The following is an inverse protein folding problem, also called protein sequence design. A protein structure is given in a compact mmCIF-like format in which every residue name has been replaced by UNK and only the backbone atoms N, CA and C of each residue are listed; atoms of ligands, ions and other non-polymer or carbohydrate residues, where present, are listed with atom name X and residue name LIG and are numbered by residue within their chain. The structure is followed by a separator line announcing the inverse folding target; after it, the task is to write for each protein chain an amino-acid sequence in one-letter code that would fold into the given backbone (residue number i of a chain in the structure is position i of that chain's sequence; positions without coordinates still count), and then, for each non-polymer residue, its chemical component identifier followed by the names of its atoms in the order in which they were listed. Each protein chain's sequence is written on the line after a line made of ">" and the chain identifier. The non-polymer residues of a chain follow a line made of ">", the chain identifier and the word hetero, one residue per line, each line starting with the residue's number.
data_IF_200968967708
#
_entry.id   IF_200968967708
#
_cell.length_a   1.000
_cell.length_b   1.000
_cell.length_c   1.000
_cell.angle_alpha   90.00
_cell.angle_beta   90.00
_cell.angle_gamma   90.00
#
_symmetry.space_group_name_H-M   'P 1'
#
loop_
_entity.id
_entity.type
_entity.pdbx_description
1 polymer ?
#
# COMPACT_ATOMS: atom_id res chain seq x y z
N UNK A 1 27.63 54.72 6.66
CA UNK A 1 26.33 55.49 7.88
C UNK A 1 25.21 54.56 7.57
N UNK A 2 24.32 54.62 9.01
CA UNK A 2 23.26 54.00 9.01
C UNK A 2 23.39 52.23 8.74
N UNK A 3 22.33 51.60 9.61
CA UNK A 3 22.86 50.10 9.76
C UNK A 3 21.79 49.81 9.98
N UNK A 4 21.47 48.18 10.17
CA UNK A 4 20.43 47.18 10.08
C UNK A 4 18.76 47.21 9.36
N UNK A 5 17.92 46.12 9.68
CA UNK A 5 18.06 45.01 10.54
C UNK A 5 17.78 43.96 9.93
N UNK A 6 18.24 42.62 9.98
CA UNK A 6 17.36 41.43 9.48
C UNK A 6 16.25 40.67 10.41
N UNK A 7 15.16 40.05 9.75
CA UNK A 7 14.30 39.90 10.97
C UNK A 7 14.14 38.19 10.70
N UNK A 8 14.70 37.60 11.73
CA UNK A 8 14.40 36.00 12.25
C UNK A 8 13.18 35.84 12.28
N UNK A 9 12.21 34.77 11.68
CA UNK A 9 11.34 34.28 11.77
C UNK A 9 11.74 33.13 13.02
N UNK A 10 10.79 32.94 13.83
CA UNK A 10 10.85 31.62 14.73
C UNK A 10 10.90 30.77 14.24
N UNK A 11 11.74 29.82 14.94
CA UNK A 11 11.92 28.02 15.21
C UNK A 11 11.58 27.47 16.20
N UNK A 12 10.56 26.31 15.80
CA UNK A 12 10.00 25.73 16.78
C UNK A 12 8.68 25.40 17.52
N UNK A 13 7.76 24.02 16.61
CA UNK A 13 6.93 23.75 17.24
C UNK A 13 7.29 22.83 17.84
N UNK A 14 7.26 22.85 19.18
CA UNK A 14 7.59 22.06 20.24
C UNK A 14 6.38 20.85 20.43
N UNK A 15 6.91 19.58 20.46
CA UNK A 15 6.18 18.46 20.80
C UNK A 15 6.23 18.74 22.30
N UNK A 16 4.74 18.81 22.96
CA UNK A 16 4.53 18.68 24.83
C UNK A 16 4.86 17.25 24.97
N UNK A 17 6.31 17.14 25.82
CA UNK A 17 6.63 15.59 26.22
C UNK A 17 5.50 15.15 27.53
N UNK A 18 5.16 14.11 26.85
CA UNK A 18 3.77 13.97 27.41
C UNK A 18 4.54 11.75 28.25
N UNK A 19 5.33 12.61 29.24
CA UNK A 19 6.05 10.95 29.43
C UNK A 19 7.40 10.95 28.87
N UNK A 20 7.93 9.72 29.00
CA UNK A 20 9.65 9.54 28.38
C UNK A 20 9.65 8.48 26.74
N UNK A 21 8.50 8.96 26.16
CA UNK A 21 8.08 8.06 25.70
C UNK A 21 7.56 8.63 24.03
N UNK A 22 6.48 9.59 24.81
CA UNK A 22 5.26 9.87 23.76
C UNK A 22 5.03 11.17 23.32
N UNK A 23 5.01 11.16 22.01
CA UNK A 23 5.39 12.52 21.11
C UNK A 23 3.44 12.77 20.45
N UNK A 24 3.15 14.37 20.75
CA UNK A 24 1.63 14.39 20.20
C UNK A 24 1.85 15.37 18.73
N UNK A 25 1.30 14.45 17.66
CA UNK A 25 1.07 14.81 16.48
C UNK A 25 -0.49 15.18 15.62
N UNK A 26 -0.96 16.54 15.52
CA UNK A 26 -1.70 17.12 15.42
C UNK A 26 -2.88 16.72 16.05
N UNK A 27 -2.95 16.88 17.53
CA UNK A 27 -3.61 16.25 18.91
C UNK A 27 -3.94 14.69 19.09
N UNK A 28 -3.12 13.78 17.76
CA UNK A 28 -3.07 12.51 18.42
C UNK A 28 -1.81 11.76 19.13
N UNK A 29 -1.84 10.91 19.85
CA UNK A 29 -1.01 10.54 20.98
C UNK A 29 -0.10 9.51 19.98
N UNK A 30 1.55 9.39 20.36
CA UNK A 30 2.27 8.64 19.35
C UNK A 30 3.10 8.52 20.81
N UNK A 31 2.82 6.67 21.22
CA UNK A 31 3.65 6.26 22.11
C UNK A 31 4.49 5.05 21.29
N UNK A 32 5.80 5.48 20.92
CA UNK A 32 6.72 5.29 19.72
C UNK A 32 8.09 5.51 20.55
N UNK A 33 8.39 6.15 21.42
CA UNK A 33 9.36 6.04 22.64
C UNK A 33 9.90 5.08 23.05
N UNK A 34 10.79 5.00 23.69
CA UNK A 34 12.52 5.84 23.16
C UNK A 34 13.07 5.28 22.39
N UNK A 35 12.62 4.50 21.63
CA UNK A 35 13.47 4.11 20.13
C UNK A 35 13.28 5.11 18.95
N UNK A 36 11.90 5.43 18.58
CA UNK A 36 11.48 6.08 17.61
C UNK A 36 10.65 7.46 18.20
N UNK A 37 11.60 8.77 17.82
CA UNK A 37 11.44 9.88 18.29
C UNK A 37 11.48 10.99 16.88
N UNK A 38 11.32 12.56 17.34
CA UNK A 38 11.25 13.47 16.52
C UNK A 38 10.48 13.41 15.20
N UNK A 39 8.71 13.46 15.35
CA UNK A 39 8.18 12.64 14.99
C UNK A 39 7.30 13.80 13.62
N UNK A 40 7.16 13.24 12.79
CA UNK A 40 6.88 14.98 11.97
C UNK A 40 5.43 13.98 10.81
N UNK A 41 4.34 14.91 11.01
CA UNK A 41 3.06 13.82 9.78
C UNK A 41 3.40 14.28 8.60
N UNK A 42 3.61 12.91 7.84
CA UNK A 42 3.17 12.55 6.70
C UNK A 42 1.73 12.77 5.82
N UNK A 43 0.92 12.01 6.32
CA UNK A 43 -0.30 12.07 5.50
C UNK A 43 -1.56 11.13 7.16
N UNK A 44 -2.65 10.80 6.27
CA UNK A 44 -3.68 9.81 6.77
C UNK A 44 -3.98 9.00 6.05
N UNK A 45 -3.71 7.82 6.15
CA UNK A 45 -4.45 6.37 5.44
C UNK A 45 -5.74 6.10 5.59
N UNK A 46 -6.44 5.19 4.83
CA UNK A 46 -7.83 5.07 4.93
C UNK A 46 -8.07 4.69 6.51
N UNK A 47 -7.64 4.20 7.51
CA UNK A 47 -7.37 3.63 9.18
C UNK A 47 -6.72 4.65 10.32
N UNK A 48 -5.81 5.20 9.77
CA UNK A 48 -5.10 6.22 10.65
C UNK A 48 -3.85 6.79 10.29
N UNK A 49 -3.28 7.69 11.04
CA UNK A 49 -2.14 8.59 10.89
C UNK A 49 -0.62 8.29 10.54
N UNK A 50 0.07 8.68 9.66
CA UNK A 50 0.97 8.34 9.03
C UNK A 50 2.28 9.25 9.19
N UNK A 51 3.47 8.82 10.30
CA UNK A 51 3.98 9.98 10.53
C UNK A 51 5.78 9.28 10.36
N UNK A 52 6.75 10.51 9.75
CA UNK A 52 8.24 10.36 9.70
C UNK A 52 8.54 10.21 11.05
N UNK A 53 9.72 9.31 11.77
CA UNK A 53 10.17 9.25 12.90
C UNK A 53 11.77 9.12 12.79
N UNK A 54 12.45 9.41 13.62
CA UNK A 54 14.32 9.24 13.70
C UNK A 54 13.73 7.60 14.48
N UNK A 55 14.67 6.89 13.76
CA UNK A 55 15.27 5.30 14.75
C UNK A 55 16.39 5.25 15.36
N UNK A 56 16.44 5.73 16.71
CA UNK A 56 17.67 6.21 17.17
C UNK A 56 18.83 4.70 17.43
N UNK A 57 18.40 3.38 17.15
CA UNK A 57 19.00 2.24 17.22
C UNK A 57 19.49 2.09 16.02
N UNK A 58 19.03 2.45 14.42
CA UNK A 58 19.29 2.53 13.41
C UNK A 58 19.80 3.78 12.71
N UNK A 59 19.61 4.98 13.35
CA UNK A 59 20.33 6.03 12.92
C UNK A 59 19.69 6.21 11.89
N UNK A 60 18.44 5.95 11.30
CA UNK A 60 17.99 6.26 9.89
C UNK A 60 16.17 6.98 10.17
N UNK A 61 15.54 7.46 9.42
CA UNK A 61 14.31 8.09 9.82
C UNK A 61 13.81 6.93 8.79
N UNK A 62 12.13 6.62 9.41
CA UNK A 62 11.90 5.78 9.22
C UNK A 62 9.53 5.75 9.22
N UNK A 63 9.08 5.76 8.34
CA UNK A 63 7.47 5.64 8.14
C UNK A 63 7.50 5.00 9.55
N UNK A 64 6.39 5.38 10.21
CA UNK A 64 5.42 4.35 11.54
C UNK A 64 3.74 5.22 10.78
N UNK A 65 3.14 3.66 10.73
CA UNK A 65 1.99 3.95 10.19
C UNK A 65 1.12 3.78 11.94
N UNK A 66 0.28 4.72 12.64
CA UNK A 66 -0.87 4.71 13.74
C UNK A 66 -2.22 3.82 13.33
N UNK A 67 -2.21 2.48 13.42
CA UNK A 67 -3.79 2.41 13.41
C UNK A 67 -4.01 2.15 14.71
N UNK A 68 -5.68 2.17 14.54
CA UNK A 68 -6.47 1.77 15.98
C UNK A 68 -7.69 1.13 15.05
N UNK A 69 -7.70 -0.01 15.15
CA UNK A 69 -8.48 -0.96 14.35
C UNK A 69 -9.71 -1.40 15.44
N UNK A 70 -9.76 -1.79 16.92
CA UNK A 70 -10.23 -2.62 17.13
C UNK A 70 -11.81 -2.42 17.61
N UNK A 71 -11.98 -1.25 17.40
CA UNK A 71 -13.57 -0.64 17.43
C UNK A 71 -14.71 -1.71 16.31
N UNK A 72 -14.02 -1.62 15.44
CA UNK A 72 -14.35 -2.38 13.75
C UNK A 72 -13.42 -3.82 13.36
N UNK A 73 -14.63 -4.86 13.07
CA UNK A 73 -14.28 -6.00 12.67
C UNK A 73 -13.70 -5.90 10.91
N UNK A 74 -13.92 -5.27 10.05
CA UNK A 74 -13.64 -5.19 9.20
C UNK A 74 -12.30 -4.10 8.91
N UNK A 75 -11.96 -3.39 9.89
CA UNK A 75 -10.44 -2.58 10.19
C UNK A 75 -9.85 -3.63 10.49
N UNK A 76 -10.43 -4.62 11.66
CA UNK A 76 -9.26 -5.76 12.14
C UNK A 76 -8.94 -7.05 10.86
N UNK A 77 -9.60 -7.23 10.53
CA UNK A 77 -9.65 -7.84 9.27
C UNK A 77 -8.23 -7.51 8.49
N UNK A 78 -8.33 -5.63 7.84
CA UNK A 78 -7.57 -5.15 7.21
C UNK A 78 -5.73 -5.28 7.75
N UNK A 79 -5.95 -4.78 8.89
CA UNK A 79 -4.62 -4.75 9.59
C UNK A 79 -4.36 -5.97 9.88
N UNK A 80 -5.20 -7.05 10.31
CA UNK A 80 -4.06 -8.48 10.48
C UNK A 80 -3.78 -9.30 9.39
N UNK A 81 -4.39 -8.29 8.12
CA UNK A 81 -4.29 -9.49 6.45
C UNK A 81 -2.50 -8.44 6.11
N UNK A 82 -3.06 -7.54 6.16
CA UNK A 82 -1.38 -6.23 5.40
C UNK A 82 -0.36 -6.95 6.87
N UNK A 83 -0.68 -6.93 8.25
CA UNK A 83 0.11 -7.49 8.85
C UNK A 83 0.79 -9.34 8.40
N UNK A 84 -0.02 -9.96 8.32
CA UNK A 84 0.21 -11.36 7.69
C UNK A 84 0.83 -11.27 6.58
N UNK A 85 0.59 -10.64 5.34
CA UNK A 85 0.75 -10.51 4.01
C UNK A 85 2.62 -9.31 3.54
N UNK A 86 2.00 -8.87 4.48
CA UNK A 86 3.90 -7.79 4.78
C UNK A 86 4.87 -8.46 5.66
N UNK A 87 4.31 -9.73 6.42
CA UNK A 87 5.13 -10.14 7.06
C UNK A 87 6.12 -11.63 6.63
N UNK A 88 4.86 -11.98 5.65
CA UNK A 88 5.82 -12.97 4.68
C UNK A 88 6.62 -12.94 3.36
N UNK A 89 6.03 -11.66 2.68
CA UNK A 89 6.52 -10.57 1.28
C UNK A 89 8.26 -10.09 2.00
N UNK A 90 9.17 -10.40 0.99
CA UNK A 90 10.28 -10.13 0.79
C UNK A 90 10.55 -9.13 -0.45
N UNK A 91 10.37 -8.41 -0.98
CA UNK A 91 10.17 -7.62 -2.20
C UNK A 91 10.80 -6.17 -2.59
N UNK A 92 11.86 -5.77 -3.53
CA UNK A 92 12.56 -4.21 -3.49
C UNK A 92 11.50 -3.50 -3.94
N UNK A 93 10.46 -3.88 -4.61
CA UNK A 93 9.27 -3.10 -4.99
C UNK A 93 7.90 -3.02 -4.25
N UNK A 94 8.29 -3.89 -3.16
CA UNK A 94 6.77 -3.85 -1.92
C UNK A 94 7.33 -3.46 -0.59
N UNK A 95 6.73 -2.74 -0.21
CA UNK A 95 6.98 -2.27 1.53
C UNK A 95 7.17 -2.87 2.07
N UNK A 96 8.49 -3.19 3.14
CA UNK A 96 8.51 -3.82 4.54
C UNK A 96 7.75 -3.87 5.65
N UNK A 97 7.77 -4.52 6.14
CA UNK A 97 7.42 -4.11 8.02
C UNK A 97 8.87 -4.19 9.01
N UNK A 98 9.54 -3.12 9.49
CA UNK A 98 10.66 -3.31 9.89
C UNK A 98 10.35 -3.40 11.53
N UNK A 99 9.58 -3.25 12.27
CA UNK A 99 9.29 -3.31 13.36
C UNK A 99 7.37 -3.01 13.69
N UNK A 100 6.99 -3.77 14.94
CA UNK A 100 5.27 -2.92 15.22
C UNK A 100 5.35 -3.07 16.71
N UNK A 101 5.41 -1.96 17.04
CA UNK A 101 4.92 -1.48 18.58
C UNK A 101 3.20 -2.00 18.72
N UNK A 102 3.15 -2.02 20.04
CA UNK A 102 1.78 -2.18 20.49
C UNK A 102 2.29 -2.86 21.96
N UNK A 103 1.29 -2.05 23.10
CA UNK A 103 1.11 -2.25 24.37
C UNK A 103 1.24 -3.97 25.03
N UNK A 104 2.47 -3.82 25.64
CA UNK A 104 2.36 -5.80 25.84
C UNK A 104 1.74 -6.33 26.25
N UNK A 105 0.27 -5.92 27.20
CA UNK A 105 -0.95 -6.49 27.06
C UNK A 105 -2.05 -6.59 25.82
N UNK A 106 -2.99 -7.73 25.45
CA UNK A 106 -4.33 -7.14 24.72
C UNK A 106 -4.99 -6.34 25.07
N UNK A 107 -5.56 -6.12 26.47
CA UNK A 107 -6.29 -5.34 27.36
C UNK A 107 -6.41 -3.84 27.04
N UNK A 108 -4.84 -3.37 27.21
CA UNK A 108 -4.02 -2.38 26.69
C UNK A 108 -3.81 -1.89 25.40
N UNK A 109 -3.95 -2.74 24.66
CA UNK A 109 -3.82 -3.25 22.86
C UNK A 109 -4.76 -2.11 22.73
N UNK A 110 -4.53 -0.55 22.59
CA UNK A 110 -5.93 -0.01 21.81
C UNK A 110 -4.90 0.40 20.02
N UNK A 111 -4.17 0.54 20.16
CA UNK A 111 -3.56 0.99 18.80
C UNK A 111 -2.04 -0.11 18.38
N UNK A 112 -2.18 -0.11 17.01
CA UNK A 112 -0.98 -1.11 16.73
C UNK A 112 0.20 0.19 15.55
N UNK A 113 1.27 0.21 15.41
CA UNK A 113 1.98 1.48 15.21
C UNK A 113 3.14 0.44 14.26
N UNK A 114 2.88 0.60 13.07
CA UNK A 114 3.39 -0.29 12.14
C UNK A 114 5.11 0.17 11.24
N UNK A 115 5.89 0.34 11.69
CA UNK A 115 6.48 0.92 11.09
C UNK A 115 7.59 0.28 10.07
N UNK A 116 8.02 1.29 8.76
CA UNK A 116 8.28 0.87 7.40
C UNK A 116 9.46 1.56 6.61
N UNK A 117 9.92 1.88 5.73
CA UNK A 117 11.17 2.72 4.95
C UNK A 117 10.07 3.86 4.71
N UNK A 118 10.93 4.98 5.51
CA UNK A 118 10.41 6.31 4.60
C UNK A 118 10.60 6.47 3.30
N UNK A 119 9.46 6.80 2.98
CA UNK A 119 9.61 7.58 1.33
C UNK A 119 9.13 8.12 0.94
N UNK A 120 9.74 9.39 0.22
CA UNK A 120 9.32 11.09 -0.16
C UNK A 120 8.24 11.21 -0.84
N UNK A 121 7.56 10.43 -1.28
CA UNK A 121 6.66 11.26 -1.86
C UNK A 121 5.55 9.58 -2.59
N UNK A 122 4.39 9.97 -2.77
CA UNK A 122 3.88 8.86 -3.64
C UNK A 122 3.43 9.58 -5.52
N UNK A 123 3.12 8.10 -6.59
CA UNK A 123 2.87 8.59 -7.21
C UNK A 123 1.91 10.00 -7.93
N UNK A 124 0.61 9.62 -6.78
CA UNK A 124 -0.34 10.44 -6.84
C UNK A 124 -0.12 11.69 -6.78
N UNK A 125 0.66 12.03 -5.63
CA UNK A 125 1.77 13.59 -5.58
C UNK A 125 1.96 14.13 -6.59
N UNK A 126 3.15 13.06 -7.01
CA UNK A 126 4.29 13.51 -7.92
C UNK A 126 3.08 13.71 -9.65
N UNK A 127 2.19 12.96 -10.20
CA UNK A 127 1.56 13.24 -11.21
C UNK A 127 0.81 14.54 -11.07
N UNK A 128 0.49 14.82 -9.86
CA UNK A 128 -0.34 16.52 -9.38
C UNK A 128 0.81 17.32 -9.91
N UNK A 129 2.05 17.55 -10.45
CA UNK A 129 3.09 18.29 -10.33
C UNK A 129 4.13 18.39 -11.33
N UNK A 130 4.34 17.59 -11.44
CA UNK A 130 5.69 16.33 -12.84
C UNK A 130 5.15 16.07 -13.64
N UNK A 131 4.98 16.37 -14.91
CA UNK A 131 5.31 15.93 -16.11
C UNK A 131 6.08 14.31 -16.41
N UNK A 132 6.42 13.66 -16.53
CA UNK A 132 7.04 12.39 -16.57
C UNK A 132 7.59 12.12 -17.86
N UNK A 133 9.09 11.89 -18.17
CA UNK A 133 9.53 11.31 -19.69
C UNK A 133 9.07 9.65 -19.44
N UNK A 134 9.16 9.46 -20.74
CA UNK A 134 8.57 7.90 -21.28
C UNK A 134 9.78 7.32 -20.37
N UNK A 135 10.75 7.50 -20.08
CA UNK A 135 11.67 6.94 -19.37
C UNK A 135 11.67 6.80 -18.00
N UNK A 136 11.04 7.55 -16.80
CA UNK A 136 10.31 7.59 -16.21
C UNK A 136 9.23 6.68 -15.79
N UNK A 137 8.46 6.62 -17.32
CA UNK A 137 6.84 6.23 -16.96
C UNK A 137 7.27 4.91 -17.17
N UNK A 138 8.45 4.10 -18.16
CA UNK A 138 8.88 2.84 -18.05
C UNK A 138 9.53 2.14 -17.14
N UNK A 139 10.25 3.21 -16.12
CA UNK A 139 10.82 2.32 -15.17
C UNK A 139 9.80 2.56 -14.22
N UNK A 140 8.61 2.92 -13.86
CA UNK A 140 7.65 3.18 -13.00
C UNK A 140 6.96 2.22 -13.30
N UNK A 141 6.73 1.51 -14.76
CA UNK A 141 5.88 0.52 -15.14
C UNK A 141 6.43 -0.96 -14.86
N UNK A 142 8.16 -0.83 -15.15
CA UNK A 142 8.48 -2.22 -14.75
C UNK A 142 8.71 -2.44 -13.55
N UNK A 143 9.01 -1.56 -12.55
CA UNK A 143 8.81 -1.71 -11.35
C UNK A 143 7.27 -2.35 -10.35
N UNK A 144 6.18 -1.66 -10.90
CA UNK A 144 5.24 -2.12 -10.85
C UNK A 144 4.84 -3.93 -10.72
N UNK A 145 5.07 -3.72 -12.39
CA UNK A 145 5.03 -5.26 -12.47
C UNK A 145 5.98 -6.13 -11.95
N UNK A 146 7.14 -6.15 -11.62
CA UNK A 146 7.98 -6.96 -10.88
C UNK A 146 8.04 -7.04 -9.48
N UNK A 147 7.28 -6.02 -8.90
CA UNK A 147 6.40 -6.34 -7.73
C UNK A 147 5.30 -6.90 -7.80
N UNK A 148 4.53 -6.86 -8.85
CA UNK A 148 3.12 -7.40 -8.80
C UNK A 148 3.45 -8.86 -9.62
N UNK A 149 4.88 -9.36 -10.21
CA UNK A 149 4.78 -10.77 -10.37
C UNK A 149 5.06 -11.48 -8.94
N UNK A 150 5.68 -10.66 -8.56
CA UNK A 150 6.06 -11.11 -7.12
C UNK A 150 4.97 -11.53 -5.89
N UNK A 151 3.71 -10.49 -5.70
CA UNK A 151 2.32 -10.75 -5.36
C UNK A 151 2.07 -11.83 -6.21
N UNK A 152 1.87 -12.12 -7.39
CA UNK A 152 0.75 -13.07 -8.12
C UNK A 152 1.48 -14.67 -7.58
N UNK A 153 3.11 -14.67 -7.78
CA UNK A 153 3.67 -15.74 -7.96
C UNK A 153 2.99 -16.42 -6.19
N UNK A 154 3.05 -15.71 -5.17
CA UNK A 154 2.75 -15.85 -4.04
C UNK A 154 0.80 -16.09 -3.82
N UNK A 155 0.02 -16.15 -5.40
CA UNK A 155 -1.13 -16.23 -5.03
C UNK A 155 -1.76 -15.27 -4.46
N UNK A 156 -1.57 -14.17 -4.87
CA UNK A 156 -2.50 -12.62 -3.52
C UNK A 156 -2.57 -11.67 -5.16
N UNK A 157 -3.53 -11.65 -4.42
CA UNK A 157 -3.91 -10.29 -5.34
C UNK A 157 -3.83 -8.97 -4.31
N UNK A 158 -3.71 -8.01 -5.28
CA UNK A 158 -3.60 -6.07 -4.24
C UNK A 158 -4.86 -5.69 -4.05
N UNK A 159 -5.76 -5.88 -5.09
CA UNK A 159 -7.18 -5.24 -5.61
C UNK A 159 -7.49 -3.86 -4.84
N UNK A 160 -6.59 -3.63 -4.58
CA UNK A 160 -6.99 -1.95 -4.79
C UNK A 160 -5.28 -0.84 -4.86
N UNK A 161 -4.67 -1.50 -6.40
CA UNK A 161 -3.89 -0.42 -7.20
C UNK A 161 -4.29 0.60 -7.09
N UNK A 162 -3.53 1.70 -7.26
CA UNK A 162 -3.77 3.27 -8.00
C UNK A 162 -2.88 4.18 -7.31
N UNK A 163 -2.82 5.23 -7.79
CA UNK A 163 -0.87 5.95 -7.65
C UNK A 163 -0.60 6.70 -6.08
N UNK A 164 -1.69 6.17 -5.56
CA UNK A 164 -1.83 6.74 -4.33
C UNK A 164 -0.91 5.76 -3.25
N UNK A 165 -0.59 4.59 -3.76
CA UNK A 165 -0.71 3.42 -3.04
C UNK A 165 0.72 2.67 -3.62
N UNK A 166 2.00 3.56 -4.47
CA UNK A 166 2.89 3.53 -4.99
C UNK A 166 4.05 4.66 -4.58
N UNK A 167 4.37 3.84 -3.69
CA UNK A 167 5.53 4.85 -2.76
C UNK A 167 6.84 5.00 -3.61
N UNK A 168 7.15 6.58 -4.02
CA UNK A 168 8.40 6.73 -4.41
C UNK A 168 9.98 7.44 -3.81
N UNK A 169 10.73 7.26 -3.92
CA UNK A 169 11.72 8.18 -2.97
C UNK A 169 12.41 9.05 -4.25
N UNK A 170 13.77 9.73 -3.98
CA UNK A 170 14.45 10.68 -4.50
C UNK A 170 15.08 9.87 -5.29
N UNK A 171 15.72 8.33 -5.43
CA UNK A 171 16.42 8.06 -6.88
C UNK A 171 15.04 7.05 -7.85
N UNK A 172 13.84 7.46 -7.38
CA UNK A 172 12.69 6.63 -8.70
C UNK A 172 13.27 5.81 -8.06
N UNK A 173 12.97 5.06 -7.22
CA UNK A 173 12.64 3.37 -6.50
C UNK A 173 11.14 3.52 -6.01
N UNK A 174 10.29 2.70 -6.57
CA UNK A 174 9.46 2.61 -6.35
C UNK A 174 8.45 1.04 -5.78
N UNK A 175 8.07 1.31 -4.16
CA UNK A 175 7.11 0.42 -3.57
C UNK A 175 5.35 0.36 -3.40
N UNK A 176 4.98 -0.96 -3.49
CA UNK A 176 3.82 -0.99 -3.50
C UNK A 176 3.30 -0.97 -1.79
N UNK A 177 2.36 -0.22 -1.69
CA UNK A 177 2.02 -0.22 0.04
C UNK A 177 0.13 -0.45 0.29
N UNK A 178 -0.51 -0.53 1.09
CA UNK A 178 -1.46 -0.72 1.94
C UNK A 178 -2.43 -2.42 1.09
N UNK A 179 -1.71 -3.14 1.53
CA UNK A 179 -2.54 -4.60 1.24
C UNK A 179 -3.57 -4.89 2.08
N UNK A 180 -4.26 -3.94 3.12
CA UNK A 180 -5.48 -4.32 3.69
C UNK A 180 -6.73 -4.84 3.22
N UNK A 181 -7.37 -4.90 1.88
CA UNK A 181 -7.89 -5.20 0.72
C UNK A 181 -7.62 -6.63 -0.19
N UNK A 182 -6.74 -6.64 0.09
CA UNK A 182 -5.81 -8.22 -0.72
C UNK A 182 -6.71 -9.41 -0.49
N UNK A 183 -6.57 -10.49 -1.04
CA UNK A 183 -7.02 -11.67 -0.70
C UNK A 183 -5.92 -12.92 -1.48
N UNK A 184 -6.02 -14.03 -0.79
CA UNK A 184 -5.91 -14.89 -1.88
C UNK A 184 -6.52 -15.44 -3.19
N UNK A 185 -5.60 -15.21 -4.54
CA UNK A 185 -6.52 -15.73 -5.53
C UNK A 185 -7.50 -17.15 -5.32
N UNK A 186 -8.87 -17.51 -5.27
CA UNK A 186 -9.46 -18.48 -4.90
C UNK A 186 -10.50 -18.89 -6.91
N UNK A 187 -10.13 -19.31 -7.84
CA UNK A 187 -11.20 -19.24 -8.91
C UNK A 187 -12.48 -20.19 -8.49
N UNK A 188 -12.25 -20.95 -7.51
CA UNK A 188 -13.26 -22.02 -7.67
C UNK A 188 -14.18 -21.76 -6.25
N UNK A 189 -13.88 -20.96 -5.39
CA UNK A 189 -14.71 -20.41 -4.14
C UNK A 189 -14.80 -18.94 -4.23
N UNK A 190 -15.92 -18.41 -4.04
CA UNK A 190 -16.21 -17.10 -4.00
C UNK A 190 -16.33 -16.75 -2.38
N UNK A 191 -15.68 -15.63 -2.15
CA UNK A 191 -15.85 -14.70 -0.84
C UNK A 191 -16.96 -13.58 -1.32
N UNK A 192 -18.01 -14.25 -1.31
CA UNK A 192 -19.12 -13.17 -1.47
C UNK A 192 -19.35 -12.13 -0.29
N UNK A 193 -18.49 -12.36 0.34
CA UNK A 193 -18.43 -10.77 1.79
C UNK A 193 -18.80 -9.88 1.01
N UNK A 194 -19.91 -9.18 0.83
CA UNK A 194 -20.59 -8.17 0.09
C UNK A 194 -19.66 -6.70 0.16
N UNK A 195 -19.25 -6.78 -1.40
CA UNK A 195 -18.11 -5.52 -1.49
C UNK A 195 -18.94 -4.18 -1.21
N UNK A 196 -18.51 -3.92 0.03
CA UNK A 196 -19.30 -2.93 0.32
C UNK A 196 -19.02 -1.39 0.26
N UNK A 197 -20.42 -1.04 -0.29
CA UNK A 197 -20.25 -0.75 -1.78
C UNK A 197 -19.49 0.86 -1.85
N UNK A 198 -19.17 1.28 -1.11
CA UNK A 198 -19.12 3.15 -0.51
C UNK A 198 -17.52 3.39 -0.68
N UNK A 199 -16.41 2.86 -0.35
CA UNK A 199 -15.69 3.05 0.80
C UNK A 199 -14.01 2.86 -0.11
N UNK A 200 -14.19 3.50 -1.63
CA UNK A 200 -12.58 3.30 -1.94
C UNK A 200 -13.11 3.86 -3.57
N UNK A 201 -12.13 5.13 -3.80
CA UNK A 201 -11.55 5.05 -5.78
C UNK A 201 -11.93 4.21 -6.13
N UNK A 202 -13.02 4.00 -7.43
CA UNK A 202 -13.25 3.28 -8.21
C UNK A 202 -12.59 3.20 -9.28
N UNK A 203 -11.94 4.18 -9.96
CA UNK A 203 -11.30 4.59 -11.17
C UNK A 203 -10.18 3.21 -11.52
N UNK A 204 -9.45 2.97 -10.44
CA UNK A 204 -8.83 1.60 -11.19
C UNK A 204 -9.68 0.17 -10.95
N UNK A 205 -10.93 -0.19 -11.06
CA UNK A 205 -11.50 -1.28 -10.86
C UNK A 205 -12.15 -1.86 -12.02
N UNK A 206 -11.47 -3.01 -12.55
CA UNK A 206 -11.40 -3.72 -13.78
C UNK A 206 -13.04 -4.00 -14.12
N UNK A 207 -13.84 -3.59 -14.49
CA UNK A 207 -15.53 -4.08 -15.29
C UNK A 207 -15.66 -5.38 -14.95
N UNK A 208 -14.77 -5.98 -14.84
CA UNK A 208 -15.47 -7.32 -14.23
C UNK A 208 -16.11 -7.56 -12.48
N UNK A 209 -15.62 -6.89 -11.86
CA UNK A 209 -15.49 -6.18 -10.79
C UNK A 209 -16.86 -5.58 -10.05
N UNK A 210 -16.94 -4.55 -11.54
CA UNK A 210 -18.12 -3.32 -11.67
C UNK A 210 -19.55 -4.64 -11.83
N UNK A 211 -19.28 -5.38 -12.62
CA UNK A 211 -20.37 -6.47 -13.75
C UNK A 211 -20.77 -7.58 -12.47
N UNK A 212 -20.50 -7.42 -11.57
CA UNK A 212 -20.64 -8.52 -10.01
C UNK A 212 -19.93 -9.96 -10.75
N UNK A 213 -19.14 -9.99 -11.50
CA UNK A 213 -19.03 -11.18 -12.45
C UNK A 213 -18.40 -12.03 -10.86
N UNK A 214 -18.58 -13.64 -10.46
CA UNK A 214 -18.39 -14.36 -10.18
C UNK A 214 -16.36 -15.07 -10.43
N UNK A 215 -15.20 -14.66 -9.51
CA UNK A 215 -14.03 -15.21 -10.11
C UNK A 215 -13.04 -14.20 -10.33
N UNK A 216 -12.76 -13.57 -8.58
CA UNK A 216 -11.67 -12.55 -8.85
C UNK A 216 -10.39 -13.23 -8.94
N UNK A 217 -9.80 -12.78 -9.96
CA UNK A 217 -8.79 -13.14 -11.16
C UNK A 217 -7.28 -12.27 -11.01
N UNK A 218 -6.42 -12.83 -11.53
CA UNK A 218 -4.95 -11.87 -11.33
C UNK A 218 -5.50 -10.80 -12.30
N UNK A 219 -5.73 -11.42 -13.21
CA UNK A 219 -6.36 -10.01 -14.46
C UNK A 219 -6.78 -8.67 -13.95
N UNK A 220 -7.60 -8.60 -12.68
CA UNK A 220 -7.81 -7.32 -11.90
C UNK A 220 -6.96 -6.56 -11.36
N UNK A 221 -6.03 -6.97 -11.05
CA UNK A 221 -4.90 -5.96 -10.97
C UNK A 221 -4.10 -5.09 -11.70
N UNK A 222 -3.82 -6.38 -13.31
CA UNK A 222 -3.50 -5.75 -14.14
C UNK A 222 -4.39 -4.77 -14.97
N UNK A 223 -5.36 -4.60 -14.70
CA UNK A 223 -6.36 -3.41 -15.38
C UNK A 223 -5.65 -2.41 -14.18
N UNK A 224 -5.96 -2.28 -13.02
CA UNK A 224 -5.66 -1.50 -12.77
C UNK A 224 -4.11 -0.68 -12.83
N UNK A 225 -3.36 -1.65 -13.20
CA UNK A 225 -1.89 -0.96 -13.77
C UNK A 225 -2.06 -0.55 -15.39
N UNK A 226 -3.53 -1.05 -15.85
CA UNK A 226 -3.70 -0.39 -16.78
C UNK A 226 -4.39 1.31 -17.19
N UNK A 227 -4.86 1.30 -15.79
CA UNK A 227 -5.69 2.63 -15.35
C UNK A 227 -4.59 3.73 -14.98
N UNK A 228 -3.28 3.09 -14.21
CA UNK A 228 -2.08 3.60 -13.95
C UNK A 228 -1.11 4.16 -14.89
N UNK A 229 -1.07 3.52 -16.08
CA UNK A 229 0.37 3.75 -17.12
C UNK A 229 -0.65 4.70 -18.07
N UNK A 230 -1.73 4.75 -18.05
CA UNK A 230 -2.69 5.74 -18.90
C UNK A 230 -2.67 6.87 -17.87
N UNK A 231 -3.03 6.94 -16.51
CA UNK A 231 -2.89 8.40 -15.85
C UNK A 231 -1.27 8.84 -15.92
N UNK A 232 -0.12 8.19 -15.70
CA UNK A 232 1.12 8.20 -16.15
C UNK A 232 1.65 9.59 -17.35
N UNK A 233 1.10 8.98 -18.82
CA UNK A 233 0.68 9.01 -19.59
C UNK A 233 0.19 10.73 -20.54
N UNK A 234 -0.63 10.79 -19.29
CA UNK A 234 -1.50 11.96 -19.28
C UNK A 234 -1.70 12.97 -17.89
N UNK A 235 -1.51 12.33 -17.14
CA UNK A 235 -1.30 13.22 -16.02
C UNK A 235 -2.83 13.81 -15.03
N UNK A 236 -3.53 12.62 -15.84
CA UNK A 236 -5.25 12.93 -15.76
C UNK A 236 -5.60 11.16 -15.47
N UNK A 237 -6.22 10.64 -14.29
CA UNK A 237 -7.34 9.77 -14.58
C UNK A 237 -7.83 9.21 -15.65
N UNK A 238 -8.03 8.58 -16.47
CA UNK A 238 -8.18 7.80 -17.97
C UNK A 238 -9.87 7.87 -17.73
N UNK A 239 -10.10 7.01 -17.11
CA UNK A 239 -11.19 6.35 -16.72
C UNK A 239 -11.88 6.96 -15.08
N UNK A 240 -12.25 8.60 -15.32
CA UNK A 240 -12.43 9.88 -14.07
C UNK A 240 -13.99 9.52 -13.81
N UNK A 241 -14.76 8.25 -13.92
CA UNK A 241 -16.30 7.68 -14.15
C UNK A 241 -16.84 8.86 -12.94
N UNK A 242 -17.88 9.23 -13.05
CA UNK A 242 -18.86 9.56 -11.77
C UNK A 242 -19.72 8.72 -11.03
N UNK A 243 -20.03 7.70 -12.16
CA UNK A 243 -21.20 7.05 -11.37
C UNK A 243 -21.08 5.49 -12.05
N UNK A 244 -21.20 4.54 -11.68
CA UNK A 244 -21.19 3.35 -12.41
C UNK A 244 -20.96 3.07 -14.10
N UNK A 245 -22.41 4.04 -14.93
CA UNK A 245 -22.49 3.51 -16.78
C UNK A 245 -20.83 4.58 -17.01
N UNK A 246 -20.59 5.54 -16.21
CA UNK A 246 -19.85 6.42 -16.65
C UNK A 246 -18.13 6.03 -17.17
N UNK A 247 -17.76 4.57 -15.86
CA UNK A 247 -16.88 3.85 -15.80
C UNK A 247 -16.68 3.03 -16.92
N UNK A 248 -17.88 2.87 -17.32
CA UNK A 248 -17.94 1.76 -18.12
C UNK A 248 -17.85 2.26 -19.78
N UNK A 249 -18.45 3.30 -19.74
CA UNK A 249 -18.62 4.24 -21.00
C UNK A 249 -16.87 4.33 -22.11
N UNK A 250 -16.34 5.33 -20.96
CA UNK A 250 -14.58 5.54 -21.31
C UNK A 250 -13.74 4.15 -21.42
N UNK A 251 -14.19 3.46 -21.03
CA UNK A 251 -13.46 1.88 -21.03
C UNK A 251 -12.87 1.70 -22.61
N UNK A 252 -13.60 1.51 -23.29
CA UNK A 252 -13.94 1.04 -25.26
C UNK A 252 -12.96 1.77 -25.75
N UNK A 253 -11.78 2.14 -25.56
CA UNK A 253 -11.28 2.95 -26.43
C UNK A 253 -9.98 3.34 -26.77
N UNK A 254 -8.92 2.46 -26.71
CA UNK A 254 -7.00 2.37 -26.71
C UNK A 254 -6.21 1.37 -26.80
N UNK A 255 -5.29 1.11 -28.01
CA UNK A 255 -4.42 0.04 -28.26
C UNK A 255 -3.50 -0.51 -28.18
N UNK A 256 -2.48 0.23 -27.18
CA UNK A 256 -1.25 -0.50 -26.39
C UNK A 256 -1.72 -0.81 -24.89
N UNK A 257 -2.97 0.04 -23.99
CA UNK A 257 -3.51 -0.24 -23.28
C UNK A 257 -4.51 -1.18 -23.18
N UNK A 258 -4.87 -1.78 -24.70
CA UNK A 258 -5.79 -2.84 -25.23
C UNK A 258 -5.76 -4.06 -23.98
N UNK A 259 -4.07 -4.17 -24.06
CA UNK A 259 -3.69 -5.95 -23.79
C UNK A 259 -3.60 -5.45 -22.03
N UNK A 260 -4.08 -4.74 -21.59
CA UNK A 260 -3.79 -4.24 -19.84
C UNK A 260 -5.60 -4.33 -19.77
N UNK A 261 -6.22 -3.29 -20.63
CA UNK A 261 -7.36 -3.22 -20.44
C UNK A 261 -8.73 -3.76 -21.22
N UNK A 262 -8.05 -5.32 -21.58
CA UNK A 262 -9.06 -6.00 -22.35
C UNK A 262 -10.04 -6.56 -21.79
N UNK A 263 -11.30 -6.25 -22.06
CA UNK A 263 -12.58 -6.00 -21.44
C UNK A 263 -12.72 -7.75 -20.83
N UNK A 264 -12.28 -8.57 -21.57
CA UNK A 264 -12.60 -9.76 -20.84
C UNK A 264 -11.37 -10.31 -20.23
N UNK A 265 -11.35 -10.70 -19.05
CA UNK A 265 -10.40 -10.74 -18.13
C UNK A 265 -9.67 -12.21 -18.50
N UNK A 266 -10.12 -12.97 -19.65
CA UNK A 266 -9.48 -14.29 -20.06
C UNK A 266 -8.66 -14.49 -20.94
N UNK A 267 -8.61 -13.07 -21.57
CA UNK A 267 -8.00 -12.23 -23.00
C UNK A 267 -6.94 -11.11 -22.72
N UNK A 268 -6.60 -10.66 -21.04
CA UNK A 268 -6.12 -9.76 -20.53
C UNK A 268 -4.52 -10.60 -20.59
N UNK A 269 -3.81 -9.60 -20.88
CA UNK A 269 -1.98 -9.83 -20.42
C UNK A 269 -2.02 -9.97 -19.12
N UNK A 270 -1.02 -11.33 -18.98
CA UNK A 270 -0.94 -11.63 -17.40
C UNK A 270 0.53 -10.95 -17.51
N UNK A 271 1.27 -10.84 -16.11
CA UNK A 271 1.75 -9.66 -15.13
C UNK A 271 3.71 -10.38 -16.11
N UNK A 272 3.46 -11.83 -16.32
CA UNK A 272 4.72 -12.10 -17.08
C UNK A 272 5.04 -11.77 -18.47
N UNK A 273 3.91 -12.21 -19.10
CA UNK A 273 3.57 -11.08 -20.56
C UNK A 273 3.88 -10.09 -20.93
N UNK A 274 3.27 -9.18 -19.79
CA UNK A 274 3.34 -7.86 -19.33
C UNK A 274 4.77 -7.15 -19.39
N UNK A 275 5.60 -7.60 -18.99
CA UNK A 275 6.99 -7.73 -18.25
C UNK A 275 7.80 -8.19 -19.93
N UNK A 276 7.76 -9.07 -20.49
CA UNK A 276 8.21 -9.43 -21.98
C UNK A 276 7.98 -8.62 -22.73
N UNK A 277 7.16 -7.40 -22.32
CA UNK A 277 6.47 -6.59 -23.64
C UNK A 277 7.59 -5.55 -24.28
N UNK A 278 7.91 -5.51 -25.40
CA UNK A 278 9.08 -4.67 -26.47
C UNK A 278 9.46 -3.23 -25.84
N UNK A 279 8.43 -2.58 -24.40
CA UNK A 279 7.90 -1.37 -24.31
C UNK A 279 9.05 -1.71 -23.18
N UNK A 280 9.21 -2.72 -22.33
CA UNK A 280 9.70 -3.35 -21.47
C UNK A 280 11.34 -3.82 -21.88
N UNK A 281 11.87 -3.90 -22.86
CA UNK A 281 13.17 -4.62 -23.00
C UNK A 281 13.97 -3.42 -22.56
N UNK A 282 13.96 -2.75 -22.39
CA UNK A 282 15.63 -2.15 -21.81
C UNK A 282 15.14 -2.74 -20.30
N UNK A 283 14.66 -2.98 -19.70
CA UNK A 283 14.94 -3.41 -18.23
C UNK A 283 14.14 -4.88 -17.90
N UNK A 284 13.27 -6.10 -18.80
CA UNK A 284 13.15 -7.14 -18.86
C UNK A 284 14.56 -8.04 -18.66
N UNK A 285 14.72 -8.61 -17.55
CA UNK A 285 15.32 -9.65 -16.71
C UNK A 285 15.01 -10.63 -16.05
N UNK A 286 14.43 -12.10 -16.63
CA UNK A 286 13.83 -12.91 -15.66
C UNK A 286 14.67 -13.42 -14.63
N UNK A 287 15.91 -13.39 -14.57
CA UNK A 287 16.30 -13.41 -13.49
C UNK A 287 16.83 -12.63 -12.38
N UNK A 288 16.54 -11.66 -12.59
CA UNK A 288 16.17 -10.36 -11.34
C UNK A 288 14.49 -10.34 -11.41
N UNK A 289 14.07 -10.52 -11.44
CA UNK A 289 12.24 -10.68 -11.42
C UNK A 289 11.94 -12.13 -10.39
N UNK A 290 12.54 -11.78 -9.35
CA UNK A 290 11.92 -12.92 -8.14
C UNK A 290 10.66 -13.20 -8.10
N UNK A 291 10.28 -14.41 -7.91
CA UNK A 291 9.45 -14.82 -7.07
C UNK A 291 9.15 -15.55 -6.16
N UNK A 292 7.97 -15.19 -5.52
CA UNK A 292 7.45 -16.23 -3.90
C UNK A 292 7.86 -17.51 -3.48
N UNK A 293 8.82 -17.57 -2.85
CA UNK A 293 9.54 -19.04 -2.92
C UNK A 293 8.49 -20.01 -2.64
N UNK A 294 6.85 -19.60 -2.02
CA UNK A 294 5.78 -20.58 -2.00
C UNK A 294 4.31 -19.80 -2.08
N UNK A 295 3.51 -20.32 -2.53
CA UNK A 295 2.18 -19.67 -2.35
C UNK A 295 1.69 -18.93 -1.19
N UNK A 296 0.86 -18.32 -0.64
CA UNK A 296 0.34 -17.53 0.52
C UNK A 296 -1.13 -17.98 0.66
N UNK A 297 -0.95 -18.52 2.14
CA UNK A 297 -2.26 -19.14 2.80
C UNK A 297 -2.67 -18.37 3.77
N UNK A 298 -3.84 -18.23 3.89
CA UNK A 298 -4.02 -17.83 5.52
C UNK A 298 -4.49 -18.99 5.88
N UNK A 299 -4.47 -19.18 7.39
CA UNK A 299 -4.48 -20.72 8.03
C UNK A 299 -6.20 -20.83 8.56
N UNK A 300 -6.89 -19.82 8.36
CA UNK A 300 -8.40 -19.94 8.31
C UNK A 300 -9.15 -18.85 7.43
N UNK A 301 -10.22 -18.76 7.28
CA UNK A 301 -10.89 -17.72 6.63
C UNK A 301 -11.22 -16.50 7.77
N UNK A 302 -10.59 -15.35 7.19
CA UNK A 302 -10.73 -14.35 8.27
C UNK A 302 -12.44 -13.22 8.23
N UNK A 303 -12.66 -13.54 7.00
CA UNK A 303 -14.23 -12.57 7.07
C UNK A 303 -15.46 -12.93 7.49
N UNK A 304 -15.74 -13.86 8.11
CA UNK A 304 -16.67 -14.17 9.45
C UNK A 304 -16.28 -14.20 10.63
N UNK A 305 -14.75 -13.67 11.54
CA UNK A 305 -14.06 -13.90 12.30
C UNK A 305 -14.58 -12.19 13.41
N UNK A 306 -15.36 -12.72 14.55
CA UNK A 306 -15.49 -11.76 15.22
C UNK A 306 -14.23 -10.47 15.72
N UNK A 307 -14.37 -9.26 16.16
CA UNK A 307 -13.41 -8.19 15.97
C UNK A 307 -12.76 -8.54 17.50
N UNK A 308 -12.81 -9.51 18.33
CA UNK A 308 -12.13 -9.64 19.40
C UNK A 308 -11.35 -10.88 19.01
N UNK A 309 -11.46 -11.91 18.45
CA UNK A 309 -10.47 -13.17 17.53
C UNK A 309 -9.77 -12.43 16.77
N UNK A 310 -9.88 -11.41 15.79
CA UNK A 310 -8.94 -11.06 15.61
C UNK A 310 -8.24 -10.01 15.64
N UNK A 311 -8.28 -9.15 17.15
CA UNK A 311 -7.52 -8.54 18.20
C UNK A 311 -6.58 -9.88 18.92
N UNK A 312 -7.10 -10.70 19.12
CA UNK A 312 -6.09 -12.14 19.91
C UNK A 312 -5.13 -12.51 18.57
N UNK A 313 -5.47 -12.57 17.43
CA UNK A 313 -4.62 -12.76 15.94
C UNK A 313 -3.86 -11.87 15.95
N UNK A 314 -4.16 -10.44 16.08
CA UNK A 314 -3.14 -9.41 15.85
C UNK A 314 -1.84 -9.29 16.67
N UNK A 315 -2.73 -9.83 18.35
CA UNK A 315 -1.52 -9.71 19.22
C UNK A 315 -0.31 -10.92 19.07
N UNK A 316 -1.27 -11.81 18.51
CA UNK A 316 -0.02 -13.00 18.48
C UNK A 316 1.17 -12.68 17.38
N UNK A 317 0.56 -12.52 16.21
CA UNK A 317 1.49 -12.04 14.65
C UNK A 317 2.18 -11.03 15.49
N UNK A 318 1.87 -10.31 16.19
CA UNK A 318 3.01 -8.92 16.83
C UNK A 318 3.79 -9.37 17.74
N UNK A 319 3.80 -10.72 18.51
CA UNK A 319 4.37 -10.79 19.72
C UNK A 319 5.91 -11.35 19.35
N UNK A 320 5.85 -11.52 18.00
CA UNK A 320 7.91 -11.46 17.44
C UNK A 320 8.69 -10.39 17.42
N UNK A 321 8.03 -8.84 17.66
CA UNK A 321 8.28 -7.33 17.72
C UNK A 321 9.03 -7.45 18.97
N UNK A 322 8.08 -7.93 20.02
CA UNK A 322 7.84 -7.70 21.60
C UNK A 322 9.53 -7.72 22.10
N UNK A 323 10.08 -6.72 22.99
CA UNK A 323 11.02 -7.23 23.80
C UNK A 323 10.84 -7.98 24.77
N UNK A 324 12.11 -9.35 25.27
CA UNK A 324 12.07 -10.81 25.60
C UNK A 324 11.19 -11.75 24.94
N UNK A 325 10.91 -11.39 23.93
CA UNK A 325 10.71 -12.77 22.90
C UNK A 325 11.38 -13.66 22.39
N UNK A 326 11.04 -14.86 22.72
CA UNK A 326 12.32 -15.91 22.39
C UNK A 326 12.08 -16.50 21.12
N UNK A 327 12.65 -16.43 20.03
CA UNK A 327 12.57 -17.46 18.68
C UNK A 327 12.86 -18.83 19.02
#
# INVERSE_FOLDING_TARGET
>A
MATAAAVSGPAGCGGTNLGSGTELVRGQTFDVGPRYTNLSYIGEGAYGMVCSAYDRDNKVRVAIKKISPFEHQTYCQRTLREIKILLRFKHENIIGINDIIRAPSIDQMKDVYIVQDLMETDLYKLLKTQHLSNDHICYFLYQILRGLKYIHSANVLHRDLKPSNLLLNTTCDLKICDFGLARVADPDHDHTGFLTEYVATRWYRAPEIMLNSKGYTKSIDIWSVGCILAEMLSNRPIFPGKHYLDQLNHILALDLLDKMLTFNPHKRIEVEEALAHPYLEQYYDPTDEPVAEAPFKFDMELDDLPKETLKELIFEETARFQPGYRA
#
